data_IF_295670637394
#
_entry.id   IF_295670637394
#
_cell.length_a   1.000
_cell.length_b   1.000
_cell.length_c   1.000
_cell.angle_alpha   90.00
_cell.angle_beta   90.00
_cell.angle_gamma   90.00
#
_symmetry.space_group_name_H-M   'P 1'
#
loop_
_entity.id
_entity.type
_entity.pdbx_description
1 polymer ?
#
# COMPACT_ATOMS: atom_id res chain seq x y z
N UNK A 1 2.40 20.04 15.09
CA UNK A 1 2.93 19.31 14.50
C UNK A 1 1.40 19.68 13.47
N UNK A 2 0.62 18.19 13.39
CA UNK A 2 -0.35 18.49 12.01
C UNK A 2 -0.70 19.91 11.73
N UNK A 3 -0.77 20.65 12.34
CA UNK A 3 -1.35 22.10 11.59
C UNK A 3 -0.50 22.93 10.94
N UNK A 4 0.96 22.46 11.04
CA UNK A 4 2.48 22.36 10.13
C UNK A 4 2.27 21.79 9.15
N UNK A 5 1.19 21.19 8.19
CA UNK A 5 0.98 20.40 7.45
C UNK A 5 0.62 21.57 6.32
N UNK A 6 1.30 21.84 4.96
CA UNK A 6 0.81 22.59 4.24
C UNK A 6 -0.23 22.37 3.85
N UNK A 7 -0.65 21.30 3.04
CA UNK A 7 -2.02 20.65 2.96
C UNK A 7 -3.29 20.18 4.04
N UNK A 8 -4.28 21.63 3.80
CA UNK A 8 -5.47 21.93 4.95
C UNK A 8 -6.26 20.40 4.85
N UNK A 9 -6.49 19.94 3.20
CA UNK A 9 -7.10 18.73 3.18
C UNK A 9 -6.34 17.54 4.00
N UNK A 10 -5.02 17.15 4.08
CA UNK A 10 -4.60 15.99 4.38
C UNK A 10 -4.23 16.47 6.26
N UNK A 11 -4.41 17.65 6.72
CA UNK A 11 -4.65 18.25 7.91
C UNK A 11 -6.06 17.31 8.26
N UNK A 12 -7.24 17.60 7.90
CA UNK A 12 -8.16 17.08 8.15
C UNK A 12 -8.29 15.76 7.71
N UNK A 13 -8.24 15.23 6.78
CA UNK A 13 -8.23 13.28 6.49
C UNK A 13 -7.18 12.79 7.50
N UNK A 14 -6.14 13.37 8.18
CA UNK A 14 -5.27 12.67 8.87
C UNK A 14 -5.58 12.63 10.70
N UNK A 15 -6.31 13.86 10.95
CA UNK A 15 -7.35 13.92 11.71
C UNK A 15 -8.46 12.59 11.89
N UNK A 16 -9.18 12.50 10.83
CA UNK A 16 -9.74 11.34 10.74
C UNK A 16 -8.90 9.75 10.84
N UNK A 17 -7.99 9.94 10.51
CA UNK A 17 -7.54 8.83 10.41
C UNK A 17 -6.61 8.35 11.71
N UNK A 18 -6.44 9.62 12.57
CA UNK A 18 -5.85 8.85 13.91
C UNK A 18 -6.67 8.74 14.84
N UNK A 19 -8.17 9.73 15.11
CA UNK A 19 -9.24 9.27 15.52
C UNK A 19 -9.86 8.24 15.77
N UNK A 20 -10.03 7.34 14.25
CA UNK A 20 -10.43 6.12 14.00
C UNK A 20 -9.32 5.01 14.27
N UNK A 21 -8.27 5.22 14.48
CA UNK A 21 -7.50 3.78 14.37
C UNK A 21 -6.20 3.99 15.45
N UNK A 22 -6.99 4.98 16.46
CA UNK A 22 -5.96 5.49 17.82
C UNK A 22 -4.91 5.27 17.44
N UNK A 23 -3.95 5.24 16.93
CA UNK A 23 -2.37 5.42 16.48
C UNK A 23 -1.88 5.74 17.94
N UNK A 24 -0.50 5.40 18.23
CA UNK A 24 0.05 5.76 19.12
C UNK A 24 0.90 7.11 18.67
N UNK A 25 0.91 8.16 19.78
CA UNK A 25 1.46 9.47 19.33
C UNK A 25 2.89 9.32 20.24
N UNK A 26 3.89 10.06 19.81
CA UNK A 26 5.01 10.01 20.46
C UNK A 26 5.03 11.14 20.96
N UNK A 27 6.06 11.76 21.97
CA UNK A 27 6.68 12.98 22.63
C UNK A 27 6.86 14.04 21.91
N UNK A 28 7.21 13.81 20.92
CA UNK A 28 7.85 14.68 19.46
C UNK A 28 6.24 15.43 18.89
N UNK A 29 5.54 14.23 19.03
CA UNK A 29 3.94 14.68 18.67
C UNK A 29 3.98 14.08 16.73
N UNK A 30 4.76 13.29 16.72
CA UNK A 30 5.33 12.15 15.76
C UNK A 30 3.80 11.20 15.85
N UNK A 31 3.39 9.99 14.55
CA UNK A 31 2.81 9.06 15.17
C UNK A 31 3.39 7.90 14.48
N UNK A 32 2.87 6.61 15.56
CA UNK A 32 3.38 5.20 14.78
C UNK A 32 2.86 4.89 14.24
N UNK A 33 2.85 4.42 12.87
CA UNK A 33 2.39 3.39 11.86
C UNK A 33 3.51 2.37 11.77
N UNK A 34 2.02 1.23 10.82
CA UNK A 34 2.79 -0.33 10.34
C UNK A 34 3.41 -0.18 9.01
N UNK A 35 4.10 -0.78 8.08
CA UNK A 35 4.53 -0.83 7.16
C UNK A 35 4.45 -2.63 6.66
N UNK A 36 3.99 -2.94 5.47
CA UNK A 36 4.30 -4.02 4.94
C UNK A 36 5.60 -3.82 3.94
N UNK A 37 6.72 -4.37 3.87
CA UNK A 37 7.78 -4.79 3.35
C UNK A 37 8.19 -6.41 3.01
N UNK A 38 8.77 -6.79 1.90
CA UNK A 38 9.50 -7.61 1.62
C UNK A 38 10.50 -8.43 2.24
N UNK A 39 10.43 -9.78 2.24
CA UNK A 39 11.39 -10.97 3.15
C UNK A 39 13.09 -9.70 3.49
N UNK A 40 13.69 -9.13 2.16
CA UNK A 40 15.01 -8.58 2.27
C UNK A 40 14.51 -6.74 2.81
N UNK A 41 13.08 -6.62 3.34
CA UNK A 41 13.17 -5.47 4.26
C UNK A 41 13.24 -4.34 2.81
N UNK A 42 13.06 -4.78 1.84
CA UNK A 42 12.94 -3.56 0.56
C UNK A 42 11.08 -3.51 0.28
N UNK A 43 10.57 -2.32 0.04
CA UNK A 43 9.10 -1.95 -0.17
C UNK A 43 9.07 -2.81 -1.88
N UNK A 44 7.50 -3.90 -1.39
CA UNK A 44 7.33 -4.79 -2.18
C UNK A 44 6.85 -3.76 -4.00
N UNK A 45 6.65 -2.75 -4.44
CA UNK A 45 6.35 -1.99 -5.83
C UNK A 45 7.86 -2.12 -6.41
N UNK A 46 8.86 -0.72 -5.61
CA UNK A 46 10.15 -0.68 -6.92
C UNK A 46 11.15 -1.43 -6.39
N UNK A 47 11.33 -2.26 -5.29
CA UNK A 47 12.29 -2.75 -4.69
C UNK A 47 13.68 -1.89 -4.32
N UNK A 48 13.54 -1.03 -4.00
CA UNK A 48 14.73 0.45 -4.06
C UNK A 48 15.00 0.81 -2.93
N UNK A 49 13.66 0.86 -2.06
CA UNK A 49 13.90 1.45 -0.54
C UNK A 49 13.92 0.35 -0.02
N UNK A 50 15.02 0.60 1.03
CA UNK A 50 15.26 -0.30 2.05
C UNK A 50 14.47 -0.03 3.44
N UNK A 51 13.87 -0.87 3.93
CA UNK A 51 13.38 -0.31 5.00
C UNK A 51 13.84 -1.04 6.79
N UNK A 52 15.32 -1.43 6.82
CA UNK A 52 15.66 -1.76 7.68
C UNK A 52 15.68 -0.71 8.80
N UNK A 53 15.44 -1.22 9.94
CA UNK A 53 15.03 -0.43 11.28
C UNK A 53 16.28 0.33 11.17
N UNK A 54 16.25 1.80 11.59
CA UNK A 54 16.71 2.88 11.69
C UNK A 54 16.78 3.83 9.94
N UNK A 55 16.53 3.22 9.24
CA UNK A 55 16.28 3.94 8.49
C UNK A 55 15.29 5.31 7.97
N UNK A 56 15.50 6.30 7.49
CA UNK A 56 14.74 7.46 7.28
C UNK A 56 14.61 7.51 6.12
N UNK A 57 13.29 7.44 5.48
CA UNK A 57 13.33 7.80 3.46
C UNK A 57 12.43 8.58 3.60
N UNK A 58 12.74 9.38 2.66
CA UNK A 58 12.13 10.50 2.31
C UNK A 58 12.17 10.67 0.60
N UNK A 59 10.85 11.39 0.34
CA UNK A 59 11.17 11.82 -1.13
C UNK A 59 10.65 13.16 -1.46
N UNK A 60 10.74 13.86 -2.79
CA UNK A 60 10.07 15.27 -2.87
C UNK A 60 8.58 15.35 -2.49
N UNK A 61 8.52 16.27 -1.83
CA UNK A 61 6.43 15.64 -1.72
C UNK A 61 5.72 15.97 -3.23
N UNK A 62 6.59 17.10 -3.82
CA UNK A 62 5.56 16.77 -5.14
C UNK A 62 5.65 15.59 -5.90
N UNK A 63 6.01 14.98 -5.36
CA UNK A 63 5.99 13.35 -6.53
C UNK A 63 5.11 12.56 -5.38
N UNK A 64 4.30 12.76 -4.51
CA UNK A 64 3.48 12.26 -3.25
C UNK A 64 2.24 12.44 -4.07
N UNK A 65 1.56 11.49 -4.57
CA UNK A 65 0.21 12.18 -5.16
C UNK A 65 -0.66 12.29 -4.07
N UNK A 66 -1.49 13.74 -4.28
CA UNK A 66 -2.39 14.30 -3.38
C UNK A 66 -3.97 13.68 -3.24
N UNK A 67 -4.44 13.11 -4.33
CA UNK A 67 -5.57 13.10 -5.07
C UNK A 67 -5.85 11.74 -3.88
N UNK A 68 -7.07 11.98 -2.62
CA UNK A 68 -7.52 11.28 -1.92
C UNK A 68 -8.50 9.98 -2.80
N UNK A 69 -8.97 10.36 -3.88
CA UNK A 69 -9.97 9.20 -4.72
C UNK A 69 -8.62 7.97 -5.19
N UNK A 70 -7.57 8.17 -5.62
CA UNK A 70 -6.77 7.21 -6.07
C UNK A 70 -6.09 6.38 -4.56
N UNK A 71 -6.72 5.23 -4.95
CA UNK A 71 -6.84 4.52 -4.05
C UNK A 71 -4.77 3.87 -3.74
N UNK A 72 -4.39 3.27 -4.85
CA UNK A 72 -2.89 3.15 -4.98
C UNK A 72 -2.10 4.21 -6.50
N UNK A 73 -1.22 4.70 -5.41
CA UNK A 73 -1.13 5.80 -6.26
C UNK A 73 0.91 6.03 -5.43
N UNK A 74 1.55 7.42 -6.59
CA UNK A 74 3.00 7.38 -5.63
C UNK A 74 3.35 7.89 -4.41
N UNK A 75 4.05 7.83 -3.86
CA UNK A 75 4.22 7.91 -2.35
C UNK A 75 4.41 6.69 -1.53
N UNK A 76 4.71 7.12 0.18
CA UNK A 76 5.26 5.67 0.73
C UNK A 76 4.11 5.74 1.47
N UNK A 77 3.68 4.51 1.18
CA UNK A 77 2.76 4.06 2.11
C UNK A 77 2.32 3.62 3.86
N UNK A 78 1.58 3.68 4.33
CA UNK A 78 2.08 3.45 6.17
C UNK A 78 0.68 3.44 5.98
N UNK A 79 0.27 2.72 7.44
CA UNK A 79 -1.26 2.36 7.75
C UNK A 79 -1.45 1.82 9.14
N UNK A 80 -3.10 1.21 9.41
CA UNK A 80 -3.05 0.11 10.45
C UNK A 80 -2.32 -1.04 10.75
N UNK A 81 -2.57 -2.10 11.38
CA UNK A 81 -1.71 -3.33 11.40
C UNK A 81 -2.51 -3.94 10.77
N UNK A 82 -3.33 -4.10 10.47
CA UNK A 82 -4.70 -5.24 9.60
C UNK A 82 -3.79 -4.56 7.83
N UNK A 83 -3.73 -3.88 7.53
CA UNK A 83 -3.67 -2.90 6.10
C UNK A 83 -2.57 -3.81 5.90
N UNK A 84 -1.18 -3.07 7.20
CA UNK A 84 -0.14 -3.31 6.32
C UNK A 84 0.64 -4.79 6.48
N UNK A 85 -0.24 -5.77 7.38
CA UNK A 85 -0.35 -6.66 7.36
C UNK A 85 -0.77 -7.87 6.35
N UNK A 86 -1.99 -7.58 6.03
CA UNK A 86 -2.55 -7.46 4.79
C UNK A 86 -1.45 -7.49 3.56
N UNK A 87 -0.71 -6.43 3.24
CA UNK A 87 -0.19 -5.90 2.11
C UNK A 87 1.27 -7.10 1.95
N UNK A 88 1.69 -7.54 3.28
CA UNK A 88 2.62 -8.88 3.03
C UNK A 88 2.37 -10.26 3.75
N UNK A 89 1.15 -10.19 3.17
CA UNK A 89 0.44 -12.10 3.85
C UNK A 89 1.06 -12.87 2.66
N UNK A 90 2.25 -12.00 1.56
CA UNK A 90 2.71 -13.42 0.98
C UNK A 90 4.11 -13.62 0.98
N UNK A 91 4.40 -13.55 2.34
CA UNK A 91 5.82 -13.04 2.69
C UNK A 91 6.04 -12.46 2.88
N UNK A 92 6.51 -11.84 4.04
CA UNK A 92 7.62 -10.36 4.10
C UNK A 92 7.23 -10.00 5.76
N UNK A 93 7.55 -8.66 5.81
CA UNK A 93 8.03 -8.45 7.17
C UNK A 93 6.63 -6.95 7.60
N UNK A 94 6.11 -6.93 8.74
CA UNK A 94 5.60 -5.54 9.28
C UNK A 94 6.71 -4.90 9.98
N UNK A 95 6.76 -3.77 9.59
CA UNK A 95 7.56 -2.73 10.27
C UNK A 95 6.82 -1.62 10.85
N UNK A 96 7.83 -0.92 12.19
CA UNK A 96 6.90 0.02 12.84
C UNK A 96 7.43 1.11 12.39
N UNK A 97 6.83 2.09 12.07
CA UNK A 97 7.47 3.10 11.54
C UNK A 97 6.90 5.02 12.18
N UNK A 98 7.41 5.82 12.39
CA UNK A 98 7.24 7.19 12.91
C UNK A 98 7.24 8.36 12.11
N UNK A 99 6.03 9.28 12.02
CA UNK A 99 5.80 9.84 10.88
C UNK A 99 5.53 11.54 11.27
N UNK A 100 5.94 12.28 10.91
CA UNK A 100 6.27 13.23 11.12
C UNK A 100 4.07 13.54 10.96
N UNK A 101 3.07 14.22 11.49
CA UNK A 101 2.01 14.47 10.65
C UNK A 101 2.15 16.19 9.73
N UNK A 102 2.95 17.03 9.67
CA UNK A 102 3.55 17.26 8.74
C UNK A 102 4.01 17.16 7.37
N UNK A 103 4.43 15.78 7.12
CA UNK A 103 4.72 14.71 5.65
C UNK A 103 3.84 14.12 5.34
N UNK A 104 2.46 13.73 6.24
CA UNK A 104 1.52 13.49 5.40
C UNK A 104 1.03 14.06 3.85
N UNK A 105 0.35 13.37 2.81
CA UNK A 105 -0.01 14.22 1.93
C UNK A 105 -1.49 14.03 1.51
N UNK A 106 -1.41 12.49 2.03
CA UNK A 106 -3.06 12.15 1.42
C UNK A 106 -3.36 11.02 2.47
N UNK A 107 -5.04 10.86 2.56
CA UNK A 107 -5.49 9.58 3.12
C UNK A 107 -6.55 8.96 2.53
N UNK A 108 -5.87 8.01 1.39
CA UNK A 108 -7.06 7.50 0.80
C UNK A 108 -8.43 7.35 1.23
N UNK A 109 -9.43 7.56 0.77
CA UNK A 109 -11.10 6.76 1.01
C UNK A 109 -11.33 5.49 0.96
N UNK A 110 -10.93 4.85 0.14
CA UNK A 110 -10.53 3.58 -1.05
C UNK A 110 -10.96 1.92 0.28
N UNK A 111 -10.10 2.43 1.39
CA UNK A 111 -9.52 1.45 2.17
C UNK A 111 -10.28 1.86 3.57
N UNK A 112 -11.06 2.44 4.06
CA UNK A 112 -11.60 2.89 5.18
C UNK A 112 -10.73 3.69 6.08
N UNK A 113 -9.80 4.23 5.42
CA UNK A 113 -9.33 4.71 6.33
C UNK A 113 -8.42 4.36 6.97
N UNK A 114 -7.77 3.39 5.94
CA UNK A 114 -6.87 2.21 6.89
C UNK A 114 -5.26 2.77 6.46
N UNK A 115 -5.05 3.35 5.22
CA UNK A 115 -3.56 3.94 4.92
C UNK A 115 -3.74 5.41 4.71
N UNK A 116 -2.52 5.55 4.69
CA UNK A 116 -1.97 6.82 4.23
C UNK A 116 -0.82 6.80 3.18
N UNK A 117 -0.31 8.60 2.70
CA UNK A 117 0.78 8.71 1.94
C UNK A 117 1.23 9.59 2.22
N UNK A 118 2.30 9.26 2.53
CA UNK A 118 3.52 10.40 3.43
C UNK A 118 5.27 10.23 2.07
N UNK A 119 5.14 11.67 2.31
CA UNK A 119 6.77 12.18 1.52
C UNK A 119 8.01 12.10 2.74
N UNK A 120 7.47 11.65 3.87
CA UNK A 120 8.96 10.96 5.21
C UNK A 120 8.43 9.98 6.20
N UNK A 121 9.56 9.35 6.20
CA UNK A 121 8.87 8.87 7.56
C UNK A 121 10.41 7.90 7.85
N UNK A 122 10.41 7.31 9.70
CA UNK A 122 11.68 6.35 9.54
C UNK A 122 11.02 5.36 10.32
N UNK A 123 11.67 4.27 10.09
CA UNK A 123 11.44 3.00 10.74
C UNK A 123 12.12 2.50 11.85
N UNK A 124 11.19 2.41 12.74
CA UNK A 124 11.68 2.62 14.60
C UNK A 124 11.88 1.21 14.77
N UNK A 125 11.26 0.01 14.27
CA UNK A 125 10.94 -1.29 15.16
C UNK A 125 10.79 -2.24 13.47
N UNK A 126 11.34 -3.37 14.22
CA UNK A 126 10.34 -4.43 13.38
C UNK A 126 9.46 -5.08 14.38
N UNK A 127 7.96 -5.80 13.53
CA UNK A 127 7.23 -6.23 14.51
C UNK A 127 6.86 -7.46 14.31
N UNK A 128 6.92 -8.13 13.42
CA UNK A 128 6.69 -9.21 12.84
C UNK A 128 7.32 -9.72 11.38
N UNK A 129 7.63 -11.14 11.35
CA UNK A 129 8.13 -11.82 9.62
C UNK A 129 6.84 -12.36 9.75
N UNK A 130 6.61 -12.58 8.50
CA UNK A 130 5.26 -13.31 7.69
C UNK A 130 5.67 -14.08 6.94
N UNK A 131 5.55 -15.39 7.29
CA UNK A 131 5.96 -16.42 6.38
C UNK A 131 4.80 -16.70 5.14
N UNK A 132 5.67 -16.96 3.89
CA UNK A 132 4.52 -17.11 2.71
C UNK A 132 3.35 -18.01 3.26
N UNK A 133 1.96 -18.01 2.94
CA UNK A 133 1.34 -19.49 3.00
C UNK A 133 1.59 -20.78 1.87
N UNK A 134 2.20 -22.01 2.57
CA UNK A 134 2.56 -23.02 1.46
C UNK A 134 1.68 -22.71 0.18
N UNK A 135 2.05 -22.62 -0.57
CA UNK A 135 1.74 -23.16 -2.44
C UNK A 135 0.38 -24.08 -1.88
N UNK A 136 -0.74 -23.58 -2.30
CA UNK A 136 -1.69 -24.89 -2.30
C UNK A 136 -1.43 -25.70 -3.29
N UNK A 137 -1.35 -26.84 -3.39
CA UNK A 137 -1.07 -27.57 -4.51
C UNK A 137 -2.32 -28.34 -5.28
N UNK A 138 -3.62 -27.45 -5.01
CA UNK A 138 -4.58 -27.57 -5.36
C UNK A 138 -5.82 -26.50 -5.31
N UNK A 139 -5.78 -25.94 -6.20
CA UNK A 139 -6.55 -25.26 -7.04
C UNK A 139 -6.72 -25.60 -8.19
N UNK A 140 -7.59 -26.73 -8.86
CA UNK A 140 -7.88 -27.10 -10.60
C UNK A 140 -9.12 -26.00 -10.58
N UNK A 141 -8.53 -24.76 -11.64
CA UNK A 141 -9.08 -24.08 -12.05
C UNK A 141 -10.46 -25.01 -12.92
N UNK A 142 -11.48 -25.39 -12.30
CA UNK A 142 -12.27 -25.80 -13.47
C UNK A 142 -12.52 -24.53 -14.23
N UNK A 143 -12.15 -24.35 -15.39
CA UNK A 143 -12.93 -23.83 -16.33
C UNK A 143 -13.65 -24.72 -16.69
N UNK A 144 -15.13 -24.44 -16.91
CA UNK A 144 -16.06 -25.03 -17.45
C UNK A 144 -15.90 -24.78 -19.08
N UNK A 145 -15.38 -25.98 -19.73
CA UNK A 145 -15.55 -25.80 -21.24
C UNK A 145 -16.53 -24.96 -21.68
N UNK A 146 -17.42 -24.67 -20.89
CA UNK A 146 -18.69 -23.99 -22.20
C UNK A 146 -18.20 -22.23 -22.44
N UNK A 147 -17.04 -21.95 -21.76
CA UNK A 147 -16.71 -20.46 -22.02
C UNK A 147 -15.72 -20.83 -23.03
N UNK A 148 -14.94 -21.87 -23.26
CA UNK A 148 -13.95 -21.53 -24.14
C UNK A 148 -14.24 -21.86 -25.51
N UNK A 149 -15.41 -23.03 -25.99
CA UNK A 149 -16.15 -22.56 -27.22
C UNK A 149 -16.34 -21.45 -27.81
N UNK A 150 -17.35 -20.62 -26.86
CA UNK A 150 -17.53 -19.19 -26.91
C UNK A 150 -16.32 -18.58 -27.84
N UNK A 151 -15.04 -18.52 -26.54
CA UNK A 151 -14.16 -17.38 -27.40
C UNK A 151 -13.31 -18.16 -28.13
N UNK A 152 -13.39 -19.28 -28.44
CA UNK A 152 -12.67 -20.20 -29.51
C UNK A 152 -13.57 -19.67 -30.86
N UNK A 153 -14.60 -19.71 -31.35
CA UNK A 153 -15.55 -19.49 -31.80
C UNK A 153 -15.69 -18.22 -32.60
N UNK A 154 -15.41 -17.11 -31.72
CA UNK A 154 -15.24 -15.62 -31.33
C UNK A 154 -14.26 -15.51 -32.55
N UNK A 155 -12.75 -16.09 -32.03
CA UNK A 155 -11.14 -16.07 -32.38
C UNK A 155 -11.60 -16.73 -33.83
N UNK A 156 -12.11 -17.73 -34.43
CA UNK A 156 -11.89 -18.16 -35.46
C UNK A 156 -13.24 -17.26 -36.03
N UNK A 157 -14.00 -17.23 -36.22
CA UNK A 157 -14.75 -15.60 -37.06
C UNK A 157 -14.00 -13.93 -37.18
N UNK A 158 -13.26 -13.90 -36.25
CA UNK A 158 -12.09 -12.75 -36.13
C UNK A 158 -11.26 -13.14 -37.25
N UNK A 159 -10.59 -14.36 -37.68
CA UNK A 159 -9.62 -14.43 -38.56
C UNK A 159 -10.40 -15.07 -39.81
N UNK A 160 -11.70 -15.59 -40.16
CA UNK A 160 -12.49 -15.82 -41.44
C UNK A 160 -12.33 -14.31 -42.21
N UNK A 161 -12.87 -13.12 -41.21
CA UNK A 161 -13.19 -11.43 -41.46
C UNK A 161 -11.36 -11.34 -41.79
N UNK A 162 -10.93 -11.44 -41.23
CA UNK A 162 -9.73 -10.55 -41.72
C UNK A 162 -8.79 -11.19 -43.17
N UNK A 163 -9.32 -12.35 -43.33
CA UNK A 163 -8.82 -12.85 -44.51
C UNK A 163 -9.50 -12.28 -45.97
N UNK A 164 -10.92 -11.89 -45.77
CA UNK A 164 -11.94 -11.58 -46.84
C UNK A 164 -11.86 -10.32 -46.98
N UNK A 165 -10.85 -9.17 -46.86
CA UNK A 165 -10.49 -7.85 -47.28
C UNK A 165 -9.07 -7.58 -47.82
#
# INVERSE_FOLDING_TARGET
KLMANPSRRATEELYRFLEHKNMPITPEGNFLAYKGVNNDFMDFYSRKFDNSVGQTLSMIRNGVCDDANMGCSSGFHAGSYEYAKGYASNGGNLMIVEIDPSDVVSVPHDCDCQKLRTAEYKVVGHMESIDAPPLDDGINYDYSDEENEAYAAGYAQAQEDSDNY
#
